data_IF_313576714340
#
_entry.id   IF_313576714340
#
_cell.length_a   1.000
_cell.length_b   1.000
_cell.length_c   1.000
_cell.angle_alpha   90.00
_cell.angle_beta   90.00
_cell.angle_gamma   90.00
#
_symmetry.space_group_name_H-M   'P 1'
#
loop_
_entity.id
_entity.type
_entity.pdbx_description
1 polymer ?
#
# COMPACT_ATOMS: atom_id res chain seq x y z
N UNK A 1 5.01 -20.59 -12.41
CA UNK A 1 3.82 -20.13 -11.67
C UNK A 1 2.54 -18.95 -12.10
N UNK A 2 3.80 -17.61 -12.36
CA UNK A 2 2.59 -16.66 -13.16
C UNK A 2 2.39 -16.89 -14.24
N UNK A 3 2.93 -17.36 -15.06
CA UNK A 3 2.19 -18.39 -16.72
C UNK A 3 1.36 -19.15 -16.85
N UNK A 4 0.41 -19.32 -15.21
CA UNK A 4 -0.15 -20.24 -15.43
C UNK A 4 -1.82 -19.66 -14.47
N UNK A 5 -0.82 -18.67 -13.92
CA UNK A 5 -1.84 -17.82 -13.05
C UNK A 5 -2.95 -16.65 -13.90
N UNK A 6 -4.20 -16.93 -13.77
CA UNK A 6 -5.39 -16.55 -14.62
C UNK A 6 -5.34 -15.12 -14.77
N UNK A 7 -5.40 -14.15 -15.92
CA UNK A 7 -5.84 -13.19 -16.13
C UNK A 7 -6.99 -12.56 -16.38
N UNK A 8 -6.83 -11.16 -16.15
CA UNK A 8 -7.95 -10.48 -16.32
C UNK A 8 -7.91 -10.40 -18.11
N UNK A 9 -9.25 -9.87 -18.78
CA UNK A 9 -9.20 -9.86 -20.62
C UNK A 9 -7.93 -8.81 -20.22
N UNK A 10 -7.24 -7.78 -20.07
CA UNK A 10 -6.63 -6.75 -20.29
C UNK A 10 -5.01 -6.69 -19.79
N UNK A 11 -4.77 -8.58 -19.19
CA UNK A 11 -3.50 -8.83 -19.02
C UNK A 11 -3.13 -8.86 -17.51
N UNK A 12 -4.14 -8.34 -16.68
CA UNK A 12 -3.58 -8.00 -15.00
C UNK A 12 -4.17 -9.81 -14.06
N UNK A 13 -3.26 -9.66 -13.06
CA UNK A 13 -3.04 -10.82 -12.43
C UNK A 13 -4.36 -11.03 -11.70
N UNK A 14 -5.08 -12.25 -11.39
CA UNK A 14 -6.20 -11.94 -10.70
C UNK A 14 -6.26 -12.26 -9.09
N UNK A 15 -6.63 -11.33 -8.37
CA UNK A 15 -6.30 -11.54 -6.55
C UNK A 15 -6.27 -12.56 -6.61
N UNK A 16 -7.03 -13.74 -6.85
CA UNK A 16 -6.76 -15.04 -5.74
C UNK A 16 -7.81 -16.27 -7.14
N UNK A 17 -7.11 -17.28 -7.45
CA UNK A 17 -7.92 -18.22 -8.22
C UNK A 17 -8.67 -19.04 -7.13
N UNK A 18 -9.77 -19.60 -7.17
CA UNK A 18 -10.65 -19.35 -8.36
C UNK A 18 -11.75 -18.39 -8.21
N UNK A 19 -11.71 -17.78 -6.95
CA UNK A 19 -12.56 -16.83 -5.98
C UNK A 19 -12.89 -15.52 -6.52
N UNK A 20 -11.92 -14.53 -6.90
CA UNK A 20 -11.80 -13.50 -7.75
C UNK A 20 -11.63 -13.11 -8.75
N UNK A 21 -12.58 -13.94 -9.86
CA UNK A 21 -12.07 -13.96 -11.44
C UNK A 21 -12.28 -12.34 -11.66
N UNK A 22 -11.55 -12.01 -12.87
CA UNK A 22 -10.78 -10.53 -13.36
C UNK A 22 -10.97 -9.89 -12.10
N UNK A 23 -10.91 -9.85 -11.59
CA UNK A 23 -10.60 -8.65 -10.28
C UNK A 23 -8.50 -8.48 -9.56
N UNK A 24 -8.34 -7.38 -10.26
CA UNK A 24 -7.07 -7.12 -9.28
C UNK A 24 -7.22 -6.25 -8.11
N UNK A 25 -6.27 -6.72 -6.87
CA UNK A 25 -6.43 -5.58 -5.91
C UNK A 25 -5.17 -4.99 -5.70
N UNK A 26 -5.19 -3.90 -4.44
CA UNK A 26 -3.92 -3.37 -4.57
C UNK A 26 -2.54 -4.46 -3.80
N UNK A 27 -3.63 -5.27 -2.71
CA UNK A 27 -2.76 -5.95 -1.80
C UNK A 27 -2.02 -7.12 -2.82
N UNK A 28 -2.45 -7.36 -4.13
CA UNK A 28 -1.89 -8.36 -5.04
C UNK A 28 -0.73 -8.08 -5.59
N UNK A 29 -0.91 -6.55 -6.05
CA UNK A 29 0.48 -6.13 -6.26
C UNK A 29 1.93 -6.22 -5.56
N UNK A 30 1.88 -6.19 -4.21
CA UNK A 30 2.56 -6.47 -3.23
C UNK A 30 2.96 -8.07 -3.44
N UNK A 31 1.89 -8.87 -3.48
CA UNK A 31 2.50 -9.95 -3.36
C UNK A 31 2.94 -10.84 -3.78
N UNK A 32 2.14 -10.46 -5.47
CA UNK A 32 2.96 -11.10 -6.57
C UNK A 32 3.91 -10.71 -7.82
N UNK A 33 3.40 -9.13 -8.14
CA UNK A 33 3.96 -8.41 -8.84
C UNK A 33 5.58 -8.08 -8.20
N UNK A 34 5.51 -7.59 -6.93
CA UNK A 34 6.84 -7.28 -5.80
C UNK A 34 8.12 -8.75 -6.49
N UNK A 35 6.86 -9.86 -6.15
CA UNK A 35 8.12 -11.08 -5.82
C UNK A 35 8.26 -10.97 -7.49
N UNK A 36 7.39 -11.01 -8.47
CA UNK A 36 7.92 -11.28 -9.80
C UNK A 36 9.09 -10.12 -10.50
N UNK A 37 8.93 -8.98 -9.89
CA UNK A 37 10.14 -8.20 -9.87
C UNK A 37 11.52 -8.71 -9.57
N UNK A 38 11.34 -8.83 -8.18
CA UNK A 38 12.38 -9.80 -7.67
C UNK A 38 13.22 -11.53 -8.21
N UNK A 39 12.34 -11.69 -8.80
CA UNK A 39 12.50 -12.87 -9.96
C UNK A 39 13.42 -12.70 -11.08
N UNK A 40 12.94 -11.76 -11.32
CA UNK A 40 13.23 -11.09 -12.98
C UNK A 40 15.01 -10.62 -12.91
N UNK A 41 14.81 -9.72 -11.77
CA UNK A 41 16.10 -9.08 -10.92
C UNK A 41 17.14 -9.59 -10.90
N UNK A 42 17.43 -11.45 -10.45
CA UNK A 42 17.98 -11.76 -10.03
C UNK A 42 18.21 -13.29 -11.37
N UNK A 43 17.57 -13.45 -11.34
CA UNK A 43 17.12 -14.64 -13.04
C UNK A 43 17.53 -14.29 -14.10
N UNK A 44 16.47 -13.26 -14.42
CA UNK A 44 16.86 -13.09 -15.80
C UNK A 44 16.27 -11.26 -16.45
N UNK A 45 16.98 -10.53 -15.97
CA UNK A 45 17.66 -9.31 -15.65
C UNK A 45 17.52 -8.51 -16.48
N UNK A 46 17.79 -9.34 -17.71
CA UNK A 46 17.99 -9.15 -19.51
C UNK A 46 16.16 -9.27 -19.98
N UNK A 47 15.48 -9.47 -19.67
CA UNK A 47 13.96 -9.71 -20.03
C UNK A 47 13.46 -8.44 -20.21
N UNK A 48 13.15 -8.15 -21.42
CA UNK A 48 12.48 -6.55 -20.99
C UNK A 48 10.82 -6.98 -21.29
N UNK A 49 10.25 -7.92 -21.99
CA UNK A 49 9.12 -8.55 -21.62
C UNK A 49 8.78 -8.77 -20.66
N UNK A 50 9.13 -9.46 -19.16
CA UNK A 50 9.20 -9.61 -18.20
C UNK A 50 8.77 -8.18 -17.28
N UNK A 51 9.90 -7.19 -17.70
CA UNK A 51 9.94 -5.76 -17.19
C UNK A 51 8.42 -5.04 -17.87
N UNK A 52 8.20 -5.17 -19.08
CA UNK A 52 6.86 -4.51 -19.57
C UNK A 52 5.77 -5.48 -18.69
N UNK A 53 5.61 -6.46 -18.83
CA UNK A 53 4.29 -7.15 -18.12
C UNK A 53 4.40 -6.75 -16.76
N UNK A 54 5.32 -6.60 -16.02
CA UNK A 54 5.83 -6.18 -14.78
C UNK A 54 4.66 -4.56 -14.33
N UNK A 55 5.49 -3.57 -15.27
CA UNK A 55 4.49 -2.45 -15.25
C UNK A 55 3.33 -2.01 -15.56
N UNK A 56 2.73 -3.43 -16.53
CA UNK A 56 1.61 -3.73 -17.27
C UNK A 56 0.65 -3.57 -15.97
N UNK A 57 0.76 -4.27 -14.59
CA UNK A 57 0.09 -4.38 -13.69
C UNK A 57 -0.46 -3.54 -12.84
N UNK A 58 1.00 -2.23 -12.64
CA UNK A 58 0.70 -0.72 -12.19
C UNK A 58 0.01 -0.12 -13.05
N UNK A 59 -0.27 -0.03 -14.13
CA UNK A 59 -0.95 0.62 -15.60
C UNK A 59 -2.40 0.13 -15.10
N UNK A 60 -2.53 -0.90 -15.23
CA UNK A 60 -3.56 -1.45 -15.09
C UNK A 60 -4.58 -1.15 -14.51
N UNK A 61 -3.44 -1.29 -12.87
CA UNK A 61 -4.63 -1.05 -11.34
C UNK A 61 -4.80 0.40 -11.03
N UNK A 62 -3.26 1.10 -11.20
CA UNK A 62 -3.84 2.70 -11.83
C UNK A 62 -4.73 3.22 -12.46
N UNK A 63 -5.09 2.67 -13.90
CA UNK A 63 -5.67 3.38 -14.33
C UNK A 63 -7.20 3.12 -14.09
N UNK A 64 -8.09 1.89 -13.18
CA UNK A 64 -8.74 1.18 -12.76
C UNK A 64 -9.24 2.20 -11.42
N UNK A 65 -8.32 2.34 -10.50
CA UNK A 65 -8.79 2.74 -8.58
C UNK A 65 -8.07 3.62 -8.31
N UNK A 66 -7.55 4.21 -9.44
CA UNK A 66 -6.90 5.96 -8.86
C UNK A 66 -8.49 6.78 -8.91
N UNK A 67 -8.37 7.46 -7.98
CA UNK A 67 -9.49 8.59 -7.49
C UNK A 67 -9.10 10.02 -7.87
N UNK A 68 -9.59 10.38 -9.29
CA UNK A 68 -9.04 12.09 -9.68
C UNK A 68 -8.94 12.69 -8.87
N UNK A 69 -9.83 12.82 -7.80
CA UNK A 69 -9.86 13.94 -6.60
C UNK A 69 -9.43 14.08 -5.36
N UNK A 70 -8.76 12.62 -4.88
CA UNK A 70 -7.81 13.25 -4.19
C UNK A 70 -6.51 12.31 -4.27
N UNK A 71 -5.91 11.60 -5.09
CA UNK A 71 -5.58 11.07 -5.97
C UNK A 71 -4.92 9.58 -5.00
N UNK A 72 -5.63 9.55 -4.04
CA UNK A 72 -5.93 8.30 -3.49
C UNK A 72 -6.17 6.81 -4.44
N UNK A 73 -5.89 5.59 -3.94
CA UNK A 73 -6.16 4.60 -4.54
C UNK A 73 -7.26 3.88 -3.82
N UNK A 74 -8.39 3.37 -4.60
CA UNK A 74 -9.37 2.11 -4.16
C UNK A 74 -9.06 0.85 -4.00
N UNK A 75 -9.53 0.10 -2.93
CA UNK A 75 -8.73 -0.95 -2.58
C UNK A 75 -8.22 -1.76 -3.78
N UNK A 76 -8.86 -2.14 -4.79
CA UNK A 76 -9.70 -3.36 -5.75
C UNK A 76 -10.48 -2.72 -6.93
N UNK A 77 -10.40 -3.54 -8.48
CA UNK A 77 -11.69 -3.28 -9.07
C UNK A 77 -12.02 -4.38 -9.69
N UNK A 78 -12.50 -4.77 -9.73
CA UNK A 78 -13.47 -5.76 -10.80
C UNK A 78 -13.38 -5.63 -13.20
N UNK A 79 -12.66 -5.84 -13.73
CA UNK A 79 -12.50 -5.48 -15.24
C UNK A 79 -13.67 -6.39 -15.69
N UNK A 80 -14.51 -7.22 -15.26
CA UNK A 80 -15.63 -7.89 -15.08
C UNK A 80 -16.84 -7.01 -14.75
N UNK A 81 -16.41 -6.34 -14.31
CA UNK A 81 -18.16 -5.34 -13.50
C UNK A 81 -19.09 -6.21 -12.38
N UNK A 82 -18.68 -7.65 -12.06
CA UNK A 82 -19.76 -8.34 -11.98
C UNK A 82 -19.63 -8.42 -10.49
N UNK A 83 -18.97 -8.29 -9.52
CA UNK A 83 -18.76 -8.19 -8.28
C UNK A 83 -19.95 -7.12 -7.46
N UNK A 84 -20.40 -7.00 -6.80
CA UNK A 84 -21.25 -6.00 -5.86
C UNK A 84 -21.04 -4.98 -5.70
N UNK A 85 -20.11 -4.58 -5.25
CA UNK A 85 -19.29 -3.11 -4.90
C UNK A 85 -18.55 -2.46 -5.96
N UNK A 86 -18.60 -3.27 -7.43
CA UNK A 86 -17.80 -3.02 -8.70
C UNK A 86 -18.44 -1.70 -9.09
N UNK A 87 -17.99 -0.38 -9.08
CA UNK A 87 -18.47 0.66 -10.34
C UNK A 87 -18.83 -0.03 -11.44
N UNK A 88 -19.91 0.85 -12.30
CA UNK A 88 -20.62 0.30 -13.18
C UNK A 88 -19.82 0.77 -14.28
N UNK A 89 -19.51 1.88 -14.02
CA UNK A 89 -18.30 2.54 -15.05
C UNK A 89 -16.50 2.13 -15.19
N UNK A 90 -16.15 2.14 -14.26
CA UNK A 90 -14.48 2.00 -13.81
C UNK A 90 -14.45 0.23 -12.90
N UNK A 91 -15.54 -0.39 -12.34
CA UNK A 91 -15.40 -1.81 -11.93
C UNK A 91 -14.68 -1.40 -10.61
N UNK A 92 -13.81 0.04 -10.10
CA UNK A 92 -13.31 0.06 -9.08
C UNK A 92 -14.45 -0.31 -7.59
N UNK A 93 -13.83 -0.63 -6.82
CA UNK A 93 -14.04 -0.33 -5.39
C UNK A 93 -14.77 0.86 -4.75
N UNK A 94 -15.83 0.76 -3.52
CA UNK A 94 -15.93 2.31 -3.61
C UNK A 94 -15.11 2.72 -2.40
N UNK A 95 -14.26 2.28 -1.84
CA UNK A 95 -13.16 2.56 -0.61
C UNK A 95 -12.23 2.28 -0.69
N UNK A 96 -11.44 3.53 0.04
CA UNK A 96 -9.63 3.57 -0.11
C UNK A 96 -9.96 2.86 1.43
N UNK A 97 -9.08 2.19 1.54
CA UNK A 97 -9.09 1.05 2.36
C UNK A 97 -7.52 1.46 2.74
N UNK A 98 -6.99 1.62 4.29
CA UNK A 98 -5.52 1.80 4.12
C UNK A 98 -4.63 1.58 4.10
N UNK A 99 -4.42 -0.23 4.26
CA UNK A 99 -3.62 -1.12 4.17
C UNK A 99 -3.41 -1.66 2.47
N UNK A 100 -4.59 -1.59 2.50
CA UNK A 100 -4.53 -1.94 0.50
C UNK A 100 -3.33 -0.60 -0.03
N UNK A 101 -4.15 0.21 0.00
CA UNK A 101 -3.35 1.73 -0.21
C UNK A 101 -1.44 1.11 0.03
N UNK A 102 -1.38 1.27 1.21
CA UNK A 102 -0.19 0.63 2.16
C UNK A 102 0.80 -0.20 1.39
N UNK A 103 0.49 -1.38 0.98
CA UNK A 103 0.92 -2.65 0.23
C UNK A 103 1.50 -1.94 -1.37
N UNK A 104 0.40 -1.12 -1.94
CA UNK A 104 0.65 -1.43 -2.76
C UNK A 104 1.74 0.45 -3.02
N UNK A 105 2.32 1.32 -2.32
CA UNK A 105 2.84 2.36 -1.91
C UNK A 105 4.26 1.67 -2.07
N UNK A 106 4.42 0.41 -0.74
CA UNK A 106 5.46 -0.64 -0.49
C UNK A 106 6.05 -1.03 -1.86
N UNK A 107 5.27 -1.82 -2.55
CA UNK A 107 5.53 -2.11 -3.97
C UNK A 107 6.28 -1.62 -4.72
N UNK A 108 5.63 0.12 -5.23
CA UNK A 108 6.90 0.83 -5.76
C UNK A 108 7.79 1.27 -5.12
N UNK A 109 7.92 1.33 -3.93
CA UNK A 109 9.74 1.34 -3.09
C UNK A 109 10.49 0.19 -3.46
N UNK A 110 9.84 -1.02 -3.75
CA UNK A 110 10.81 -2.29 -3.38
C UNK A 110 11.45 -2.39 -4.85
N UNK A 111 9.86 -2.22 -5.95
CA UNK A 111 10.32 -2.44 -7.34
C UNK A 111 11.05 -1.46 -7.49
N UNK A 112 11.05 -0.19 -7.34
CA UNK A 112 12.46 0.93 -8.06
C UNK A 112 13.58 0.52 -7.88
N UNK A 113 14.12 0.02 -6.72
CA UNK A 113 15.02 -0.63 -6.20
C UNK A 113 15.86 -1.61 -7.50
N UNK A 114 14.80 -2.33 -7.95
CA UNK A 114 15.36 -3.57 -8.70
C UNK A 114 15.17 -3.18 -10.48
N UNK A 115 14.08 -2.46 -11.01
CA UNK A 115 13.87 -1.87 -12.27
C UNK A 115 14.81 -1.32 -12.77
N UNK A 116 15.38 -2.11 -14.35
CA UNK A 116 16.22 -1.05 -15.33
C UNK A 116 16.10 0.29 -15.22
N UNK A 117 16.90 1.00 -15.23
CA UNK A 117 17.15 2.71 -15.52
C UNK A 117 16.70 3.14 -16.36
N UNK A 118 17.02 2.51 -17.47
CA UNK A 118 16.85 2.72 -18.95
C UNK A 118 15.73 2.26 -19.64
N UNK A 119 14.76 1.74 -18.48
CA UNK A 119 13.41 0.79 -18.77
C UNK A 119 12.35 2.35 -18.98
N UNK A 120 11.72 2.36 -19.68
CA UNK A 120 10.54 3.55 -19.72
C UNK A 120 9.70 3.44 -18.58
N UNK A 121 9.57 2.36 -17.95
CA UNK A 121 8.30 2.16 -16.82
C UNK A 121 8.93 2.28 -15.76
N UNK A 122 10.85 2.77 -16.09
CA UNK A 122 10.67 3.43 -14.40
C UNK A 122 10.54 4.85 -13.99
N UNK A 123 10.45 5.34 -15.40
CA UNK A 123 9.91 6.60 -14.91
C UNK A 123 8.41 6.67 -14.52
N UNK A 124 7.48 5.51 -15.21
CA UNK A 124 6.32 5.72 -14.68
C UNK A 124 5.59 5.16 -13.61
N UNK A 125 6.19 4.50 -12.43
CA UNK A 125 6.52 3.74 -11.77
C UNK A 125 6.75 4.64 -10.76
N UNK A 126 8.04 5.48 -10.94
CA UNK A 126 8.47 6.33 -9.74
C UNK A 126 7.28 7.73 -10.03
N UNK A 127 6.54 8.35 -11.14
CA UNK A 127 5.68 9.08 -11.22
C UNK A 127 4.45 8.43 -10.30
N UNK A 128 3.81 6.99 -10.26
CA UNK A 128 3.02 6.47 -9.66
C UNK A 128 3.47 6.98 -7.73
N UNK A 129 4.73 6.30 -7.42
CA UNK A 129 4.84 6.28 -6.22
C UNK A 129 5.17 7.86 -5.76
N UNK A 130 5.46 8.76 -6.44
CA UNK A 130 5.36 10.35 -6.09
C UNK A 130 4.34 11.11 -6.16
N UNK A 131 3.27 10.65 -7.11
CA UNK A 131 1.96 11.02 -7.03
C UNK A 131 1.16 10.39 -5.28
N UNK A 132 1.16 9.07 -5.54
CA UNK A 132 0.64 8.75 -4.43
C UNK A 132 1.28 9.18 -2.59
N UNK A 133 2.37 8.95 -2.52
CA UNK A 133 3.55 10.28 -1.47
C UNK A 133 2.96 11.29 -1.82
N UNK A 134 2.02 12.37 -2.54
CA UNK A 134 1.61 13.50 -2.09
C UNK A 134 0.28 13.26 -2.02
N UNK A 135 -0.25 12.50 -2.63
CA UNK A 135 -1.84 12.14 -1.79
C UNK A 135 -1.60 11.75 -0.19
N UNK A 136 -1.08 10.66 -0.03
CA UNK A 136 -0.45 10.30 1.33
C UNK A 136 -0.62 11.32 2.21
N UNK A 137 0.15 12.45 1.74
CA UNK A 137 0.34 13.68 2.41
C UNK A 137 -0.69 14.68 3.02
N UNK A 138 -1.54 14.71 1.88
CA UNK A 138 -2.51 15.11 1.86
C UNK A 138 -3.50 14.83 3.13
N UNK A 139 -3.67 13.26 2.79
CA UNK A 139 -4.67 12.56 3.85
C UNK A 139 -4.14 12.22 4.90
N UNK A 140 -2.84 12.56 5.20
CA UNK A 140 -2.38 12.56 6.85
C UNK A 140 -2.88 13.48 7.62
N UNK A 141 -3.62 12.79 8.94
CA UNK A 141 -4.45 13.83 9.69
C UNK A 141 -3.67 15.23 10.46
N UNK A 142 -3.95 16.13 10.59
CA UNK A 142 -3.13 17.41 10.75
C UNK A 142 -2.94 17.34 12.71
N UNK A 143 -4.00 16.17 12.85
CA UNK A 143 -3.67 16.36 14.79
C UNK A 143 -3.19 15.38 15.57
N UNK A 144 -3.59 13.81 14.64
CA UNK A 144 -2.67 12.75 15.09
C UNK A 144 -0.98 12.58 14.10
N UNK A 145 -1.64 13.03 13.28
CA UNK A 145 -0.17 12.88 11.82
C UNK A 145 -0.61 11.11 11.58
N UNK A 146 -1.44 10.66 11.99
CA UNK A 146 -1.61 9.04 11.21
C UNK A 146 -2.46 8.92 9.66
N UNK A 147 -3.37 7.70 9.72
CA UNK A 147 -4.07 7.42 8.87
C UNK A 147 -5.52 6.40 9.24
N UNK A 148 -6.77 7.06 8.71
CA UNK A 148 -7.96 6.31 9.02
C UNK A 148 -7.66 5.11 8.34
N UNK A 149 -8.02 4.11 9.14
CA UNK A 149 -8.94 3.13 8.43
C UNK A 149 -9.46 3.22 6.59
N UNK A 150 -10.26 3.73 6.93
CA UNK A 150 -11.04 4.38 5.06
C UNK A 150 -10.60 5.76 5.43
N UNK A 151 -10.06 6.47 4.40
CA UNK A 151 -9.61 7.57 3.53
C UNK A 151 -10.21 8.18 3.27
N UNK A 152 -10.91 7.95 2.33
CA UNK A 152 -11.84 8.79 1.00
C UNK A 152 -13.17 9.46 1.77
N UNK A 153 -13.86 10.45 1.47
CA UNK A 153 -14.75 11.64 2.06
C UNK A 153 -15.91 10.25 1.87
N UNK A 154 -17.24 10.41 2.60
CA UNK A 154 -16.92 11.30 3.99
C UNK A 154 -16.26 10.63 5.13
N UNK A 155 -15.83 9.83 5.35
CA UNK A 155 -15.63 8.88 6.26
C UNK A 155 -14.05 9.25 6.71
N UNK A 156 -13.34 10.12 6.88
CA UNK A 156 -12.56 10.51 8.05
C UNK A 156 -12.93 11.36 9.26
N UNK A 157 -12.59 10.80 9.94
CA UNK A 157 -13.41 11.21 11.52
C UNK A 157 -14.98 11.16 11.95
N UNK A 158 -15.14 9.99 10.48
CA UNK A 158 -16.81 9.77 11.21
C UNK A 158 -16.95 8.41 12.28
N UNK A 159 -17.75 8.56 12.94
CA UNK A 159 -17.69 7.62 13.98
C UNK A 159 -17.30 5.95 13.78
N UNK A 160 -16.69 5.43 14.26
CA UNK A 160 -16.27 4.14 14.17
C UNK A 160 -15.15 3.89 13.31
N UNK A 161 -14.63 5.02 12.51
CA UNK A 161 -13.37 4.97 12.13
C UNK A 161 -12.69 5.26 13.04
N UNK A 162 -11.21 4.69 12.43
CA UNK A 162 -10.36 4.83 13.62
C UNK A 162 -8.77 4.77 12.94
N UNK A 163 -7.56 5.45 13.60
CA UNK A 163 -6.16 5.47 12.75
C UNK A 163 -5.41 3.95 12.73
N UNK A 164 -5.33 3.33 11.35
CA UNK A 164 -4.63 1.96 11.48
C UNK A 164 -3.18 1.80 11.05
N UNK A 165 -2.96 1.13 12.66
CA UNK A 165 -1.46 1.32 12.63
C UNK A 165 -0.37 0.45 11.70
N UNK A 166 -0.73 -0.73 10.91
CA UNK A 166 -0.51 -0.82 9.56
C UNK A 166 -0.04 -0.48 8.82
N UNK A 167 -1.06 0.26 8.13
CA UNK A 167 -0.78 1.59 6.65
C UNK A 167 -0.33 2.94 7.44
N UNK A 168 0.02 3.50 8.72
CA UNK A 168 0.75 4.27 9.17
C UNK A 168 1.96 3.61 8.98
N UNK A 169 2.10 2.61 9.27
CA UNK A 169 3.54 2.10 9.53
C UNK A 169 4.24 1.88 8.13
N UNK A 170 2.93 1.35 7.09
CA UNK A 170 3.93 1.51 5.56
C UNK A 170 3.60 2.82 4.65
N UNK A 171 2.80 3.34 4.96
CA UNK A 171 3.39 5.16 4.99
C UNK A 171 4.30 5.27 5.34
N UNK A 172 4.71 5.88 6.57
CA UNK A 172 5.75 6.16 7.06
C UNK A 172 7.22 5.28 6.66
N UNK A 173 7.11 4.39 6.56
CA UNK A 173 8.47 3.49 5.84
C UNK A 173 8.76 4.07 4.55
N UNK A 174 7.47 3.86 3.54
CA UNK A 174 7.56 4.25 2.24
C UNK A 174 8.13 5.81 2.04
N UNK A 175 8.14 6.65 2.73
CA UNK A 175 8.15 8.18 3.00
C UNK A 175 9.68 7.95 3.11
N UNK A 176 10.16 7.50 4.57
CA UNK A 176 11.61 7.42 5.14
C UNK A 176 12.62 6.85 4.13
N UNK A 177 11.75 5.76 3.11
CA UNK A 177 13.15 5.23 2.17
C UNK A 177 13.27 5.78 1.13
N UNK A 178 12.03 6.78 0.56
CA UNK A 178 11.87 7.46 -0.48
C UNK A 178 12.81 8.60 0.08
N UNK A 179 12.77 9.01 0.74
CA UNK A 179 13.81 10.27 1.54
C UNK A 179 15.15 9.73 1.06
N UNK A 180 15.61 8.63 1.71
CA UNK A 180 17.24 7.80 1.43
C UNK A 180 17.53 7.27 0.61
N UNK A 181 16.45 6.76 -0.53
CA UNK A 181 16.59 6.46 -2.10
C UNK A 181 16.66 7.92 -3.05
N UNK A 182 16.48 8.86 -2.10
CA UNK A 182 15.99 10.64 -3.35
C UNK A 182 15.20 10.73 -4.35
N UNK A 183 13.81 9.70 -3.93
CA UNK A 183 12.89 9.60 -4.62
C UNK A 183 12.06 10.92 -4.02
N UNK A 184 12.44 11.31 -2.78
CA UNK A 184 11.54 12.67 -2.26
C UNK A 184 12.22 13.67 -1.58
N UNK A 185 11.96 14.79 -1.90
CA UNK A 185 12.94 15.88 -0.94
C UNK A 185 12.74 16.36 0.42
N UNK A 186 13.54 16.44 1.20
CA UNK A 186 13.34 16.41 2.49
C UNK A 186 12.59 17.96 2.77
N UNK A 187 12.63 18.76 2.77
CA UNK A 187 12.24 19.99 2.54
C UNK A 187 10.64 19.60 2.94
N UNK A 188 9.94 18.77 1.77
CA UNK A 188 8.30 18.57 1.67
C UNK A 188 7.83 17.41 2.71
N UNK A 189 9.44 16.47 2.80
CA UNK A 189 8.78 14.94 3.47
C UNK A 189 9.08 14.59 4.80
N UNK A 190 10.09 15.19 4.76
CA UNK A 190 11.21 14.92 6.18
C UNK A 190 10.07 15.16 7.60
N UNK A 191 9.82 16.19 7.67
CA UNK A 191 8.70 16.75 8.92
C UNK A 191 7.60 15.81 9.07
N UNK A 192 6.23 15.46 7.72
CA UNK A 192 5.23 14.60 7.63
C UNK A 192 6.00 13.47 8.09
N UNK A 193 7.08 12.68 7.55
CA UNK A 193 7.66 11.54 7.61
C UNK A 193 7.41 11.01 9.49
N UNK A 194 8.42 12.40 10.10
CA UNK A 194 9.08 12.28 11.39
C UNK A 194 7.59 12.83 12.25
N UNK A 195 6.81 13.06 12.33
CA UNK A 195 5.44 13.07 12.92
C UNK A 195 4.73 11.61 12.92
N UNK A 196 5.00 11.24 11.84
CA UNK A 196 4.48 9.88 11.38
C UNK A 196 5.10 8.48 12.37
N UNK A 197 5.98 8.95 12.33
CA UNK A 197 6.70 7.61 13.02
C UNK A 197 6.57 8.04 14.46
N UNK A 198 6.52 9.58 15.09
CA UNK A 198 6.48 9.62 16.34
C UNK A 198 5.13 9.00 16.60
N UNK A 199 3.84 9.32 15.86
CA UNK A 199 2.90 8.41 16.43
C UNK A 199 2.88 6.99 16.54
N UNK A 200 3.74 6.38 15.43
CA UNK A 200 3.46 4.96 15.52
C UNK A 200 4.15 4.65 16.98
N UNK A 201 5.00 4.90 17.13
CA UNK A 201 5.58 5.08 18.38
C UNK A 201 4.78 5.42 19.81
N UNK A 202 4.52 6.03 19.62
CA UNK A 202 3.47 7.05 20.97
C UNK A 202 1.96 6.63 21.30
N UNK A 203 1.53 6.08 20.21
CA UNK A 203 0.36 5.63 19.87
C UNK A 203 -0.52 4.03 19.49
N UNK A 204 0.77 3.64 18.85
CA UNK A 204 0.58 2.22 18.59
C UNK A 204 1.72 1.09 19.84
N UNK A 205 2.14 1.77 20.36
CA UNK A 205 3.36 0.90 21.13
C UNK A 205 2.94 0.61 22.36
N UNK A 206 2.76 -0.71 23.03
CA UNK A 206 2.79 -0.53 24.50
C UNK A 206 3.95 -1.52 24.73
N UNK A 207 4.41 -0.42 25.93
CA UNK A 207 5.42 -1.35 26.97
C UNK A 207 5.15 -2.32 27.99
N UNK A 208 5.39 -3.76 27.94
CA UNK A 208 4.71 -4.56 28.99
C UNK A 208 5.49 -4.93 30.12
N UNK A 209 4.87 -5.31 31.01
CA UNK A 209 5.50 -5.30 32.35
C UNK A 209 7.10 -6.29 32.68
N UNK A 210 6.73 -7.23 31.86
CA UNK A 210 8.07 -8.47 31.38
C UNK A 210 9.51 -7.81 30.37
N UNK A 211 9.17 -5.95 29.51
CA UNK A 211 10.20 -5.53 29.39
C UNK A 211 10.18 -5.87 27.51
N UNK A 212 8.72 -6.55 27.17
CA UNK A 212 8.76 -6.66 25.70
C UNK A 212 7.19 -5.18 25.16
N UNK A 213 7.47 -5.16 24.32
CA UNK A 213 6.71 -3.85 23.51
C UNK A 213 5.23 -4.83 22.58
N UNK A 214 4.64 -4.24 22.46
CA UNK A 214 3.24 -4.60 21.56
C UNK A 214 3.08 -3.92 20.97
N UNK A 215 2.54 -4.14 20.02
CA UNK A 215 2.48 -3.27 18.57
C UNK A 215 0.88 -3.70 18.61
N UNK A 216 -0.25 -1.88 18.44
CA UNK A 216 -1.28 -2.35 18.73
C UNK A 216 -1.94 -2.14 17.97
N UNK A 217 -3.53 -2.45 17.15
CA UNK A 217 -4.48 -1.89 16.78
C UNK A 217 -4.08 -1.77 15.24
N UNK A 218 -3.55 -2.89 14.81
CA UNK A 218 -3.36 -3.45 13.16
C UNK A 218 -4.74 -4.43 13.31
N UNK A 219 -5.73 -3.60 11.82
CA UNK A 219 -6.70 -4.22 11.60
C UNK A 219 -6.35 -5.56 10.80
N UNK A 220 -6.96 -6.92 11.14
CA UNK A 220 -6.75 -8.05 10.36
C UNK A 220 -7.00 -8.62 8.94
N UNK A 221 -7.83 -8.61 8.23
CA UNK A 221 -8.16 -8.61 6.34
C UNK A 221 -9.13 -8.63 6.72
N UNK A 222 -8.99 -7.06 5.49
CA UNK A 222 -10.03 -6.81 4.58
C UNK A 222 -10.15 -7.40 3.32
N UNK A 223 -11.39 -7.90 2.65
CA UNK A 223 -11.53 -8.78 1.55
C UNK A 223 -12.47 -8.18 1.24
N UNK A 224 -12.48 -8.08 -0.67
CA UNK A 224 -13.61 -7.58 -1.32
C UNK A 224 -14.67 -8.97 -1.64
N UNK A 225 -14.65 -9.34 -0.96
CA UNK A 225 -15.61 -10.84 -0.92
C UNK A 225 -16.98 -10.38 -0.02
N UNK A 226 -16.85 -9.17 0.27
CA UNK A 226 -18.36 -8.59 1.12
C UNK A 226 -19.28 -7.56 0.27
N UNK A 227 -19.72 -6.32 0.69
CA UNK A 227 -20.34 -5.47 -0.07
C UNK A 227 -19.12 -4.37 -0.03
N UNK A 228 -18.53 -4.57 0.43
CA UNK A 228 -17.09 -3.36 0.96
C UNK A 228 -17.87 -1.75 1.05
N UNK A 229 -18.64 -2.36 2.26
CA UNK A 229 -19.16 -0.81 2.92
C UNK A 229 -18.37 -0.33 4.12
N UNK A 230 -18.45 0.78 4.18
CA UNK A 230 -17.81 1.26 5.71
C UNK A 230 -18.04 0.74 6.62
N UNK A 231 -19.01 -0.06 6.72
CA UNK A 231 -19.40 -1.15 8.19
C UNK A 231 -18.66 -2.15 8.19
N UNK A 232 -18.42 -2.71 6.86
CA UNK A 232 -18.11 -3.92 6.63
C UNK A 232 -16.28 -3.63 6.89
N UNK A 233 -15.44 -2.65 6.85
CA UNK A 233 -14.50 -2.16 6.84
C UNK A 233 -14.12 -2.03 8.68
N UNK A 234 -14.85 -1.37 9.10
CA UNK A 234 -14.62 -0.80 10.71
C UNK A 234 -15.26 -2.25 11.60
N UNK A 235 -15.58 -2.91 10.67
CA UNK A 235 -16.33 -4.11 11.87
C UNK A 235 -15.03 -4.67 11.40
N UNK A 236 -14.17 -4.67 11.17
CA UNK A 236 -12.97 -5.82 11.02
C UNK A 236 -12.73 -5.88 12.35
N UNK A 237 -12.02 -6.96 13.18
CA UNK A 237 -11.34 -6.84 14.45
C UNK A 237 -10.06 -6.24 13.95
N UNK A 238 -9.48 -5.94 15.06
CA UNK A 238 -7.56 -5.34 15.33
C UNK A 238 -7.48 -6.34 16.06
N UNK A 239 -6.10 -6.64 16.02
CA UNK A 239 -5.16 -7.61 16.29
C UNK A 239 -3.55 -7.11 16.86
N UNK A 240 -3.29 -7.19 18.32
CA UNK A 240 -2.25 -7.17 18.57
C UNK A 240 -1.15 -8.28 17.97
N UNK A 241 0.41 -7.75 17.73
CA UNK A 241 1.51 -8.06 17.31
C UNK A 241 1.17 -8.84 15.60
N UNK A 242 -0.50 -7.90 15.06
CA UNK A 242 -0.21 -8.89 13.99
C UNK A 242 0.83 -8.45 13.03
N UNK A 243 1.08 -9.34 12.17
CA UNK A 243 2.02 -9.64 11.36
C UNK A 243 2.71 -8.44 10.42
N UNK A 244 1.28 -8.67 9.91
CA UNK A 244 1.09 -7.35 8.69
C UNK A 244 1.47 -6.08 9.43
N UNK A 245 1.01 -5.48 10.48
CA UNK A 245 1.24 -3.96 11.10
C UNK A 245 3.07 -4.23 11.58
N UNK A 246 3.44 -5.28 12.21
CA UNK A 246 4.58 -5.62 12.65
C UNK A 246 5.90 -5.92 12.08
N UNK A 247 5.88 -6.20 10.61
CA UNK A 247 6.60 -6.12 9.58
C UNK A 247 6.74 -4.82 9.05
N UNK A 248 5.48 -4.02 8.73
CA UNK A 248 6.34 -2.58 8.42
C UNK A 248 6.46 -1.59 9.28
N UNK A 249 6.00 -1.95 10.62
CA UNK A 249 6.27 -1.38 11.48
C UNK A 249 8.16 -1.35 11.74
N UNK A 250 8.62 -2.87 11.59
CA UNK A 250 9.72 -3.05 11.76
C UNK A 250 10.81 -2.25 10.92
N UNK A 251 10.17 -2.27 9.43
CA UNK A 251 11.03 -1.53 8.45
C UNK A 251 10.83 -0.14 8.49
N UNK A 252 9.78 0.59 9.43
CA UNK A 252 9.90 2.01 9.34
C UNK A 252 10.60 2.54 10.50
N UNK A 253 11.26 1.18 11.29
CA UNK A 253 12.05 1.53 12.66
C UNK A 253 13.31 1.45 12.05
N UNK A 254 13.51 0.38 11.26
CA UNK A 254 14.61 0.18 10.89
C UNK A 254 15.18 1.90 9.86
N UNK A 255 14.36 2.01 8.69
CA UNK A 255 14.48 3.86 8.04
C UNK A 255 14.80 4.88 8.78
N UNK A 256 14.31 4.41 9.86
CA UNK A 256 14.08 5.76 10.85
C UNK A 256 15.36 5.68 11.63
N UNK A 257 16.28 4.24 11.96
CA UNK A 257 17.38 4.44 13.01
C UNK A 257 18.85 5.08 11.83
N UNK A 258 18.45 4.32 10.87
CA UNK A 258 19.35 4.37 9.64
C UNK A 258 19.32 6.03 9.75
N UNK A 259 18.28 6.72 9.40
CA UNK A 259 18.49 7.75 9.45
C UNK A 259 19.26 8.89 10.37
N UNK A 260 18.94 8.48 11.78
CA UNK A 260 19.22 9.25 12.86
C UNK A 260 20.57 8.69 13.02
N UNK A 261 21.44 7.77 12.51
CA UNK A 261 22.39 7.11 13.47
C UNK A 261 22.37 6.63 14.43
N UNK A 262 21.42 6.23 14.66
CA UNK A 262 21.27 5.77 16.23
C UNK A 262 21.68 4.10 16.44
N UNK A 263 22.93 3.98 16.99
CA UNK A 263 23.99 3.09 16.76
C UNK A 263 23.02 2.13 18.12
N UNK A 264 22.60 0.70 18.14
CA UNK A 264 21.71 0.16 18.90
C UNK A 264 23.48 -0.58 20.05
#
# INVERSE_FOLDING_TARGET
>A
MLDRHPRTPSGGFWHRDPAYRNQMWLDGIYMADTFYAHYTSLFDAANATAWDDIVLQWDLIEDAVRDPETGLLFHGFDEGREAVWADAETGASPLVWSRAVGWYFMSLVEVLGLFPRDHPGYARLLGYYTALAAALRRAQDPESHGWWLVMNEPYPGREGNYFESSAAAMFTWGWLAGLRLGYLDEATYLEPATKAYTHLVTDFITENDNGTVTFTDTVQVGSLNSDASFEYYVGIPVVDDDTRGVGPFLLAAYEWELRNNISA
#
